data_IF_484896994940
#
_entry.id   IF_484896994940
#
_cell.length_a   1.000
_cell.length_b   1.000
_cell.length_c   1.000
_cell.angle_alpha   90.00
_cell.angle_beta   90.00
_cell.angle_gamma   90.00
#
_symmetry.space_group_name_H-M   'P 1'
#
loop_
_entity.id
_entity.type
_entity.pdbx_description
1 polymer ?
#
# COMPACT_ATOMS: atom_id res chain seq x y z
N UNK A 1 4.67 -1.74 -15.12
CA UNK A 1 5.20 -2.03 -16.28
C UNK A 1 7.04 -1.87 -16.68
N UNK A 2 7.95 -2.79 -16.82
CA UNK A 2 9.59 -2.22 -17.60
C UNK A 2 9.57 -2.65 -18.69
N UNK A 3 10.11 -1.74 -19.64
CA UNK A 3 10.52 -1.90 -21.02
C UNK A 3 11.67 -1.63 -21.77
N UNK A 4 12.70 -2.51 -22.39
CA UNK A 4 14.43 -2.44 -22.45
C UNK A 4 14.29 -2.67 -24.10
N UNK A 5 14.76 -1.84 -24.82
CA UNK A 5 15.29 -2.28 -26.44
C UNK A 5 16.80 -2.40 -26.64
N UNK A 6 16.78 -3.62 -27.57
CA UNK A 6 18.02 -4.30 -27.50
C UNK A 6 18.66 -4.17 -29.23
N UNK A 7 20.00 -4.31 -29.60
CA UNK A 7 20.61 -3.78 -31.00
C UNK A 7 19.79 -5.10 -31.66
N UNK A 8 19.70 -4.47 -32.81
CA UNK A 8 19.70 -5.82 -33.80
C UNK A 8 20.35 -7.48 -34.11
N UNK A 9 19.70 -8.00 -32.85
CA UNK A 9 21.14 -9.36 -32.96
C UNK A 9 19.49 -10.57 -32.39
N UNK A 10 20.39 -11.67 -32.63
CA UNK A 10 19.53 -13.33 -32.02
C UNK A 10 19.75 -13.27 -30.47
N UNK A 11 20.88 -12.55 -30.43
CA UNK A 11 21.38 -12.60 -28.62
C UNK A 11 21.82 -11.41 -28.33
N UNK A 12 20.53 -10.20 -28.10
CA UNK A 12 20.77 -9.22 -27.70
C UNK A 12 21.29 -9.14 -26.34
N UNK A 13 21.74 -8.17 -25.86
CA UNK A 13 22.18 -8.03 -24.57
C UNK A 13 21.78 -6.64 -24.39
N UNK A 14 20.77 -6.42 -23.11
CA UNK A 14 20.34 -4.97 -22.74
C UNK A 14 21.23 -4.63 -21.50
N UNK A 15 21.26 -5.34 -20.56
CA UNK A 15 22.40 -4.78 -19.51
C UNK A 15 20.74 -3.92 -18.47
N UNK A 16 19.89 -4.15 -18.67
CA UNK A 16 18.82 -3.12 -18.29
C UNK A 16 19.14 -3.61 -16.71
N UNK A 17 18.64 -2.75 -15.59
CA UNK A 17 18.06 -2.92 -14.22
C UNK A 17 16.77 -2.49 -14.31
N UNK A 18 15.87 -2.69 -13.65
CA UNK A 18 14.58 -1.92 -13.05
C UNK A 18 13.96 -2.64 -11.72
N UNK A 19 13.55 -1.60 -11.10
CA UNK A 19 13.23 -2.17 -9.93
C UNK A 19 11.11 -1.93 -9.88
N UNK A 20 10.70 -3.39 -9.07
CA UNK A 20 9.16 -3.84 -9.12
C UNK A 20 9.07 -3.58 -8.03
N UNK A 21 8.23 -2.58 -7.48
CA UNK A 21 7.61 -2.51 -5.79
C UNK A 21 6.23 -3.57 -5.32
N UNK A 22 6.12 -3.81 -4.40
CA UNK A 22 4.77 -4.65 -3.80
C UNK A 22 4.85 -5.91 -4.57
N UNK A 23 5.51 -6.85 -4.60
CA UNK A 23 5.58 -7.75 -5.01
C UNK A 23 4.87 -8.85 -3.76
N UNK A 24 3.67 -9.69 -3.88
CA UNK A 24 3.42 -10.48 -2.83
C UNK A 24 3.56 -12.10 -3.38
N UNK A 25 3.48 -12.70 -2.09
CA UNK A 25 2.77 -14.36 -2.17
C UNK A 25 1.59 -14.52 -3.20
N UNK A 26 2.19 -15.49 -4.20
CA UNK A 26 1.41 -15.67 -5.44
C UNK A 26 1.63 -15.05 -6.68
N UNK A 27 2.10 -13.75 -6.79
CA UNK A 27 2.27 -12.87 -7.83
C UNK A 27 3.34 -13.87 -8.69
N UNK A 28 3.30 -13.07 -10.09
CA UNK A 28 4.37 -13.82 -11.02
C UNK A 28 4.89 -12.84 -11.77
N UNK A 29 6.06 -12.50 -12.09
CA UNK A 29 6.90 -11.96 -13.11
C UNK A 29 6.63 -12.21 -14.78
N UNK A 30 6.04 -11.70 -15.15
CA UNK A 30 5.92 -11.92 -16.53
C UNK A 30 6.70 -11.17 -17.48
N UNK A 31 7.88 -12.18 -18.06
CA UNK A 31 8.37 -11.67 -19.32
C UNK A 31 7.90 -11.64 -20.71
N UNK A 32 7.67 -10.07 -21.21
CA UNK A 32 6.91 -10.66 -22.88
C UNK A 32 8.60 -10.37 -23.81
N UNK A 33 8.49 -11.33 -25.14
CA UNK A 33 10.12 -10.79 -25.43
C UNK A 33 8.61 -10.42 -26.90
N UNK A 34 9.42 -9.17 -27.78
CA UNK A 34 8.97 -8.21 -28.92
C UNK A 34 9.55 -7.85 -29.77
N UNK A 35 9.93 -8.57 -31.36
CA UNK A 35 10.29 -8.18 -32.54
C UNK A 35 9.99 -6.51 -33.14
N UNK A 36 10.54 -5.65 -33.02
CA UNK A 36 10.43 -3.99 -33.42
C UNK A 36 11.51 -3.94 -34.52
N UNK A 37 10.23 -4.55 -35.52
CA UNK A 37 10.88 -3.94 -37.29
C UNK A 37 9.69 -2.79 -37.69
N UNK A 38 9.63 -3.57 -39.12
CA UNK A 38 8.26 -2.77 -39.70
C UNK A 38 6.89 -2.46 -38.94
N UNK A 39 7.07 -3.67 -38.21
CA UNK A 39 5.55 -4.03 -37.25
C UNK A 39 6.34 -4.59 -36.37
N UNK A 40 5.31 -4.65 -34.86
CA UNK A 40 5.75 -4.85 -33.38
C UNK A 40 5.44 -6.36 -33.80
N UNK A 41 6.21 -7.36 -33.52
CA UNK A 41 5.81 -9.05 -33.27
C UNK A 41 5.48 -9.48 -31.87
N UNK A 42 5.27 -9.87 -31.18
CA UNK A 42 5.50 -10.97 -29.67
C UNK A 42 6.21 -12.13 -30.22
N UNK A 43 7.15 -12.13 -29.75
CA UNK A 43 8.31 -13.29 -30.44
C UNK A 43 7.50 -14.32 -29.24
N UNK A 44 7.15 -13.90 -28.18
CA UNK A 44 6.83 -15.01 -26.89
C UNK A 44 6.77 -14.16 -25.25
N UNK A 45 6.40 -14.81 -24.44
CA UNK A 45 6.98 -14.97 -22.61
C UNK A 45 6.80 -15.81 -22.29
N UNK A 46 7.41 -15.79 -20.69
CA UNK A 46 7.64 -16.41 -19.87
C UNK A 46 7.53 -16.17 -18.19
N UNK A 47 6.60 -16.94 -17.41
CA UNK A 47 6.14 -16.68 -16.39
C UNK A 47 7.18 -16.97 -15.48
N UNK A 48 7.93 -16.41 -14.15
CA UNK A 48 8.65 -16.49 -13.28
C UNK A 48 7.48 -16.44 -11.81
N UNK A 49 6.97 -17.65 -11.70
CA UNK A 49 6.38 -17.64 -10.11
C UNK A 49 6.93 -16.78 -9.07
N UNK A 50 6.25 -16.27 -7.64
CA UNK A 50 7.00 -15.42 -6.33
C UNK A 50 7.96 -16.36 -5.65
N UNK A 51 7.57 -17.45 -5.83
CA UNK A 51 7.87 -19.13 -5.19
C UNK A 51 9.10 -19.34 -5.59
N UNK A 52 9.62 -18.99 -7.02
CA UNK A 52 10.69 -19.04 -7.53
C UNK A 52 12.26 -18.30 -7.25
N UNK A 53 11.90 -17.13 -6.99
CA UNK A 53 12.64 -15.95 -6.88
C UNK A 53 12.42 -15.46 -5.40
N UNK A 54 11.35 -15.67 -4.54
CA UNK A 54 11.62 -15.36 -3.20
C UNK A 54 12.07 -16.39 -2.06
N UNK A 55 12.54 -16.75 -1.24
CA UNK A 55 13.16 -15.26 -0.86
C UNK A 55 14.50 -14.63 -1.19
N UNK A 56 15.06 -15.68 -1.43
CA UNK A 56 16.92 -15.80 -2.21
C UNK A 56 17.07 -14.52 -3.66
N UNK A 57 16.04 -14.16 -4.14
CA UNK A 57 16.62 -14.01 -5.43
C UNK A 57 16.41 -15.48 -6.68
N UNK A 58 16.44 -14.96 -7.72
CA UNK A 58 16.70 -16.19 -9.05
C UNK A 58 18.04 -15.54 -10.00
N UNK A 59 18.58 -16.56 -10.47
CA UNK A 59 19.43 -16.38 -11.46
C UNK A 59 19.55 -17.13 -11.97
N UNK A 60 19.32 -17.65 -13.74
CA UNK A 60 19.45 -18.60 -14.49
C UNK A 60 19.08 -17.94 -15.91
N UNK A 61 18.94 -18.94 -16.82
CA UNK A 61 18.08 -18.51 -18.45
C UNK A 61 16.06 -18.92 -17.73
N UNK A 62 15.92 -18.87 -18.26
CA UNK A 62 14.54 -18.74 -18.75
C UNK A 62 14.21 -19.15 -20.06
N UNK A 63 13.23 -20.11 -20.22
CA UNK A 63 12.44 -20.91 -21.18
C UNK A 63 11.08 -19.01 -21.72
N UNK A 64 11.48 -18.93 -22.93
CA UNK A 64 10.60 -17.87 -23.36
C UNK A 64 9.42 -18.30 -24.34
N UNK A 65 8.47 -19.13 -24.02
CA UNK A 65 7.34 -19.77 -24.97
C UNK A 65 6.35 -19.34 -26.03
N UNK A 66 5.89 -19.86 -27.16
CA UNK A 66 5.38 -19.33 -27.96
C UNK A 66 6.38 -18.98 -29.23
N UNK A 67 7.63 -18.99 -29.55
CA UNK A 67 8.44 -18.70 -30.15
C UNK A 67 8.12 -19.77 -31.19
N UNK A 68 7.86 -19.01 -32.48
CA UNK A 68 7.79 -20.48 -33.61
C UNK A 68 9.02 -20.66 -34.24
N UNK A 69 10.25 -20.86 -33.49
CA UNK A 69 11.83 -20.97 -33.67
C UNK A 69 11.69 -22.42 -33.63
N UNK A 70 12.24 -23.48 -34.29
CA UNK A 70 12.54 -24.48 -34.23
C UNK A 70 13.75 -24.97 -32.56
N UNK A 71 14.49 -23.72 -32.10
CA UNK A 71 15.41 -23.70 -31.21
C UNK A 71 14.56 -23.50 -30.45
N UNK A 72 14.94 -23.35 -28.63
CA UNK A 72 14.25 -22.79 -27.60
C UNK A 72 15.16 -21.56 -27.42
N UNK A 73 13.76 -20.49 -27.79
CA UNK A 73 14.83 -19.08 -26.85
C UNK A 73 14.42 -18.98 -25.34
N UNK A 74 15.82 -18.35 -25.30
CA UNK A 74 15.61 -18.02 -23.38
C UNK A 74 16.21 -16.67 -23.53
N UNK A 75 16.13 -15.98 -21.73
CA UNK A 75 16.33 -14.96 -21.47
C UNK A 75 17.35 -15.35 -20.22
N UNK A 76 18.62 -14.40 -20.32
CA UNK A 76 18.94 -14.56 -18.48
C UNK A 76 18.54 -14.05 -17.80
N UNK A 77 18.35 -14.37 -16.86
CA UNK A 77 17.33 -12.99 -15.76
C UNK A 77 18.17 -13.38 -14.39
N UNK A 78 18.43 -11.99 -13.79
CA UNK A 78 18.96 -12.23 -12.58
C UNK A 78 17.87 -11.53 -11.53
N UNK A 79 17.16 -12.03 -10.52
CA UNK A 79 16.28 -11.22 -9.63
C UNK A 79 16.96 -11.25 -8.40
N UNK A 80 16.96 -10.14 -7.74
CA UNK A 80 17.73 -10.03 -6.45
C UNK A 80 16.65 -9.46 -5.43
N UNK A 81 15.98 -10.03 -4.82
CA UNK A 81 15.06 -9.86 -3.38
C UNK A 81 16.24 -8.68 -2.24
N UNK A 82 16.12 -7.91 -2.59
CA UNK A 82 16.22 -6.72 -2.06
C UNK A 82 15.33 -6.81 -0.78
N UNK A 83 16.13 -7.13 0.66
CA UNK A 83 15.33 -6.75 2.11
C UNK A 83 14.93 -5.22 1.61
N UNK A 84 13.58 -5.43 1.89
CA UNK A 84 12.58 -3.96 2.48
C UNK A 84 13.34 -3.73 3.48
N UNK A 85 14.62 -2.17 3.18
CA UNK A 85 14.80 -1.51 4.55
C UNK A 85 13.50 -1.63 5.29
N UNK A 86 13.52 -1.95 6.62
CA UNK A 86 12.77 -1.62 7.62
C UNK A 86 12.57 -0.37 7.87
N UNK A 87 12.27 0.73 6.88
CA UNK A 87 11.89 1.86 7.00
C UNK A 87 10.62 2.21 5.82
N UNK A 88 9.90 1.29 6.35
CA UNK A 88 8.46 1.43 6.23
C UNK A 88 8.44 2.32 7.63
N UNK A 89 8.31 3.44 8.18
CA UNK A 89 7.14 3.65 9.40
C UNK A 89 6.12 2.71 9.01
N UNK A 90 6.28 1.98 10.47
CA UNK A 90 4.68 1.23 10.21
C UNK A 90 3.73 2.58 9.91
N UNK A 91 3.42 2.47 8.54
CA UNK A 91 2.36 3.69 8.36
C UNK A 91 1.49 4.32 9.53
N UNK A 92 1.68 5.50 9.89
CA UNK A 92 1.15 6.04 10.69
C UNK A 92 -0.12 6.20 10.55
N UNK A 93 -1.13 5.24 11.12
CA UNK A 93 -2.78 4.87 10.45
C UNK A 93 -3.03 5.79 11.78
N UNK A 94 -4.14 7.01 11.44
CA UNK A 94 -4.77 7.57 12.17
C UNK A 94 -5.93 6.64 12.07
N UNK A 95 -7.16 6.77 13.06
CA UNK A 95 -8.48 6.15 13.04
C UNK A 95 -9.54 7.57 13.76
N UNK A 96 -10.50 7.53 13.43
CA UNK A 96 -11.34 8.75 14.58
C UNK A 96 -12.48 7.89 14.71
N UNK A 97 -12.93 7.89 15.89
CA UNK A 97 -13.94 7.29 16.77
C UNK A 97 -15.35 8.59 16.47
N UNK A 98 -15.94 8.63 15.93
CA UNK A 98 -17.24 9.30 15.81
C UNK A 98 -18.24 9.14 17.09
N UNK A 99 -18.41 9.83 18.09
CA UNK A 99 -19.12 9.24 19.31
C UNK A 99 -20.36 9.99 19.56
N UNK A 100 -20.36 10.89 19.23
CA UNK A 100 -21.57 11.82 19.03
C UNK A 100 -21.18 13.43 19.21
N UNK A 101 -23.01 13.89 18.96
CA UNK A 101 -22.38 15.76 19.62
C UNK A 101 -23.72 15.55 20.22
N UNK A 102 -23.46 17.35 20.62
CA UNK A 102 -24.51 18.16 21.51
C UNK A 102 -24.85 19.30 21.16
N UNK A 103 -25.72 19.82 21.86
CA UNK A 103 -26.15 21.32 21.76
C UNK A 103 -26.20 21.64 19.92
N UNK A 104 -26.35 20.78 19.22
CA UNK A 104 -26.71 21.25 17.63
C UNK A 104 -27.79 22.28 17.22
N UNK A 105 -27.32 23.01 16.25
CA UNK A 105 -28.66 24.22 16.10
C UNK A 105 -29.83 23.05 15.14
N UNK A 106 -30.95 23.88 15.54
CA UNK A 106 -31.35 23.31 13.95
C UNK A 106 -33.28 23.59 14.90
N UNK A 107 -34.15 24.00 13.76
CA UNK A 107 -35.62 24.19 13.44
C UNK A 107 -36.42 23.30 14.33
N UNK A 108 -37.41 23.28 14.64
CA UNK A 108 -38.69 22.66 15.23
C UNK A 108 -38.83 21.30 13.98
N UNK A 109 -38.44 21.57 12.70
CA UNK A 109 -38.76 20.55 11.87
C UNK A 109 -37.73 19.06 12.33
N UNK A 110 -36.80 19.17 12.59
CA UNK A 110 -35.71 18.01 13.59
C UNK A 110 -34.19 18.38 12.40
N UNK A 111 -33.11 18.28 12.98
CA UNK A 111 -31.99 18.35 12.59
C UNK A 111 -31.50 16.97 12.14
N UNK A 112 -31.12 16.84 11.06
CA UNK A 112 -30.43 15.19 10.85
C UNK A 112 -28.79 14.92 10.45
N UNK A 113 -28.17 15.05 11.74
CA UNK A 113 -26.91 15.32 11.71
C UNK A 113 -26.37 14.25 11.03
N UNK A 114 -24.80 14.74 10.29
CA UNK A 114 -23.76 13.67 10.30
C UNK A 114 -22.59 14.46 10.39
N UNK A 115 -21.65 13.94 10.61
CA UNK A 115 -20.15 14.12 10.71
C UNK A 115 -19.00 13.98 9.30
N UNK A 116 -18.33 14.76 8.96
CA UNK A 116 -17.69 14.66 8.00
C UNK A 116 -16.07 14.69 8.21
N UNK A 117 -14.98 14.40 8.03
CA UNK A 117 -13.54 14.05 8.52
C UNK A 117 -12.50 14.51 7.45
N UNK A 118 -11.81 15.10 7.41
CA UNK A 118 -10.80 15.51 6.45
C UNK A 118 -9.66 15.55 6.93
N UNK A 119 -8.13 15.10 6.41
CA UNK A 119 -7.38 15.95 6.41
C UNK A 119 -6.63 16.83 5.85
N UNK A 120 -6.18 18.31 6.36
CA UNK A 120 -6.56 19.72 6.09
C UNK A 120 -5.55 19.55 4.70
N UNK A 121 -6.26 19.93 3.45
CA UNK A 121 -5.06 20.08 2.44
C UNK A 121 -4.94 18.82 1.76
N UNK A 122 -5.94 17.50 2.07
CA UNK A 122 -5.90 16.29 1.47
C UNK A 122 -7.50 15.89 1.38
N UNK A 123 -7.93 16.38 0.47
CA UNK A 123 -9.41 16.28 0.25
C UNK A 123 -9.36 15.02 -0.25
N UNK A 124 -9.02 14.11 -0.55
CA UNK A 124 -9.38 12.34 -0.75
C UNK A 124 -9.25 11.69 1.03
N UNK A 125 -9.13 12.27 1.41
CA UNK A 125 -8.80 11.39 2.78
C UNK A 125 -10.00 11.24 3.88
N UNK A 126 -11.25 12.13 2.86
CA UNK A 126 -12.44 11.95 3.27
C UNK A 126 -13.68 10.79 4.23
N UNK A 127 -13.68 11.18 5.36
CA UNK A 127 -14.47 9.79 6.03
C UNK A 127 -16.13 10.41 6.41
N UNK A 128 -17.47 9.97 6.45
CA UNK A 128 -18.36 10.65 6.80
C UNK A 128 -19.30 9.49 7.64
N UNK A 129 -19.61 9.61 8.22
CA UNK A 129 -20.94 9.18 9.36
C UNK A 129 -22.01 8.52 8.98
N UNK A 130 -23.20 7.91 9.38
CA UNK A 130 -24.45 7.69 9.18
C UNK A 130 -24.83 9.42 9.40
N UNK A 131 -26.31 9.51 8.85
CA UNK A 131 -26.94 10.11 9.63
C UNK A 131 -28.21 9.66 10.28
N UNK A 132 -28.67 10.44 11.40
CA UNK A 132 -29.02 10.36 12.52
C UNK A 132 -30.40 11.50 12.36
N UNK A 133 -31.62 11.05 12.33
CA UNK A 133 -32.78 11.53 12.28
C UNK A 133 -33.06 12.66 13.18
N UNK A 134 -33.73 13.60 12.69
CA UNK A 134 -34.61 14.53 13.72
C UNK A 134 -34.02 14.63 15.20
N UNK A 135 -32.50 14.45 15.57
CA UNK A 135 -31.86 14.97 17.07
C UNK A 135 -30.90 16.10 16.21
N UNK A 136 -30.59 17.07 17.68
CA UNK A 136 -29.60 18.01 18.31
C UNK A 136 -28.46 17.39 18.87
N UNK A 137 -28.47 15.79 19.63
CA UNK A 137 -27.79 15.10 19.79
C UNK A 137 -27.58 13.62 19.25
N UNK A 138 -26.79 13.79 18.21
CA UNK A 138 -26.73 12.28 17.60
C UNK A 138 -25.55 11.22 18.49
N UNK A 139 -25.54 10.24 18.24
CA UNK A 139 -24.71 9.61 18.77
C UNK A 139 -24.56 8.69 17.34
N UNK A 140 -23.41 8.74 16.99
CA UNK A 140 -22.63 7.99 15.74
C UNK A 140 -22.40 6.50 15.87
N UNK A 141 -20.95 6.65 17.25
CA UNK A 141 -20.42 5.54 17.49
C UNK A 141 -19.76 5.15 16.42
N UNK A 142 -19.16 5.26 15.44
CA UNK A 142 -18.74 4.79 14.48
C UNK A 142 -17.32 5.29 14.09
N UNK A 143 -16.33 3.99 13.96
CA UNK A 143 -15.03 4.45 13.84
C UNK A 143 -14.33 4.15 12.19
N UNK A 144 -13.73 5.09 11.56
CA UNK A 144 -13.39 5.16 10.17
C UNK A 144 -11.68 4.98 10.41
N UNK A 145 -11.21 4.72 9.40
CA UNK A 145 -9.44 5.08 9.36
C UNK A 145 -9.52 6.36 8.51
N UNK A 146 -8.48 6.82 8.22
CA UNK A 146 -7.66 8.31 8.21
C UNK A 146 -6.74 7.63 6.38
N UNK A 147 -7.38 7.94 5.53
CA UNK A 147 -6.24 7.23 4.74
C UNK A 147 -5.31 8.51 4.35
N UNK A 148 -3.81 8.38 4.14
CA UNK A 148 -2.48 9.62 3.65
C UNK A 148 -2.58 10.36 5.05
N UNK A 149 -2.46 9.56 6.22
CA UNK A 149 -2.21 10.57 7.45
C UNK A 149 -0.50 9.95 7.62
N UNK A 150 -0.18 11.44 7.80
CA UNK A 150 1.21 11.52 8.27
C UNK A 150 1.17 12.47 9.80
N UNK A 151 2.57 12.13 10.11
CA UNK A 151 2.77 13.07 11.55
C UNK A 151 2.47 14.47 11.47
N UNK A 152 1.54 14.83 12.38
CA UNK A 152 0.99 16.40 12.38
C UNK A 152 0.43 16.95 11.67
N UNK A 153 -0.48 16.00 10.71
CA UNK A 153 -1.77 16.94 10.09
C UNK A 153 -2.98 17.02 11.05
N UNK A 154 -3.83 17.67 10.17
CA UNK A 154 -4.46 18.40 11.34
C UNK A 154 -5.85 17.77 10.61
N UNK A 155 -6.56 17.36 11.37
CA UNK A 155 -8.09 17.12 11.22
C UNK A 155 -9.24 18.02 11.39
N UNK A 156 -9.97 18.38 9.80
CA UNK A 156 -10.98 18.90 10.18
C UNK A 156 -12.41 18.35 9.97
N UNK A 157 -13.12 18.79 11.01
CA UNK A 157 -14.63 18.40 11.06
C UNK A 157 -15.44 19.41 10.70
N UNK A 158 -16.37 18.55 10.16
CA UNK A 158 -18.04 19.06 9.28
C UNK A 158 -19.39 19.24 9.95
N UNK A 159 -20.42 18.99 10.91
CA UNK A 159 -21.32 18.64 11.02
C UNK A 159 -22.08 19.30 10.03
N UNK A 160 -23.11 18.18 9.50
CA UNK A 160 -23.78 18.84 8.38
C UNK A 160 -25.01 18.00 8.82
N UNK A 161 -26.21 19.18 8.72
CA UNK A 161 -27.53 18.51 8.28
C UNK A 161 -28.27 17.93 7.59
N UNK A 162 -28.53 17.16 6.65
CA UNK A 162 -29.26 16.60 5.79
C UNK A 162 -30.39 16.74 5.88
N UNK A 163 -31.27 17.02 4.79
CA UNK A 163 -32.53 17.78 4.13
C UNK A 163 -33.14 16.84 3.24
N UNK A 164 -33.70 16.12 4.06
CA UNK A 164 -34.13 15.02 2.75
C UNK A 164 -35.53 15.83 2.07
N UNK A 165 -36.15 16.73 2.28
CA UNK A 165 -36.95 17.68 1.08
C UNK A 165 -36.27 18.32 0.06
N UNK A 166 -34.97 18.67 0.65
CA UNK A 166 -34.64 19.83 -0.86
C UNK A 166 -33.02 19.05 -1.17
N UNK A 167 -32.64 17.84 -0.32
CA UNK A 167 -31.80 17.62 -1.28
C UNK A 167 -30.59 17.71 -0.70
N UNK A 168 -30.73 19.01 0.08
CA UNK A 168 -29.27 19.55 0.91
C UNK A 168 -28.82 19.63 1.75
N UNK A 169 -27.56 19.04 1.95
CA UNK A 169 -26.62 19.79 3.32
C UNK A 169 -26.58 20.96 3.65
N UNK A 170 -26.72 21.29 4.52
CA UNK A 170 -26.76 22.61 5.42
C UNK A 170 -25.67 22.62 6.63
N UNK A 171 -24.29 22.86 6.36
CA UNK A 171 -23.56 23.14 7.89
C UNK A 171 -24.23 23.17 8.79
N UNK A 172 -23.77 22.80 10.13
CA UNK A 172 -24.49 23.00 11.58
C UNK A 172 -22.76 23.93 11.92
N UNK A 173 -21.85 23.24 11.55
CA UNK A 173 -20.31 23.68 12.32
C UNK A 173 -19.26 23.21 12.12
N UNK A 174 -17.64 23.35 12.57
CA UNK A 174 -17.27 22.95 11.74
C UNK A 174 -15.83 23.32 13.12
N UNK A 175 -15.02 22.37 13.16
CA UNK A 175 -14.01 22.61 14.15
C UNK A 175 -12.39 21.74 13.60
N UNK A 176 -11.28 22.46 13.54
CA UNK A 176 -9.95 21.79 13.19
C UNK A 176 -9.09 21.52 14.83
N UNK A 177 -8.91 19.88 14.34
CA UNK A 177 -7.82 19.48 15.59
C UNK A 177 -6.75 19.53 15.21
N UNK A 178 -5.72 20.55 15.48
CA UNK A 178 -4.18 20.21 14.99
C UNK A 178 -3.89 18.77 15.79
N UNK A 179 -2.73 18.55 14.81
CA UNK A 179 -2.16 17.35 14.69
C UNK A 179 -0.81 17.42 16.12
N UNK A 180 -0.74 18.39 16.72
CA UNK A 180 -0.48 18.78 17.78
C UNK A 180 -1.39 18.43 19.51
N UNK A 181 -2.09 18.33 19.03
CA UNK A 181 -3.06 17.95 20.02
C UNK A 181 -3.27 16.31 20.28
N UNK A 182 -2.79 15.42 19.15
CA UNK A 182 -3.53 14.00 19.13
C UNK A 182 -1.81 13.09 18.66
N UNK A 183 -0.99 13.44 17.54
CA UNK A 183 -0.05 13.05 17.20
C UNK A 183 0.86 12.39 18.60
N UNK A 184 0.95 11.21 18.73
CA UNK A 184 1.86 10.65 19.81
C UNK A 184 1.22 9.63 20.30
N UNK A 185 0.14 10.52 20.87
CA UNK A 185 -0.87 9.77 22.24
C UNK A 185 -2.27 9.71 21.99
N UNK A 186 -3.08 10.11 20.43
CA UNK A 186 -3.90 9.70 19.99
C UNK A 186 -4.90 10.83 21.30
N UNK A 187 -6.20 11.14 20.90
CA UNK A 187 -7.38 12.05 21.66
C UNK A 187 -8.32 11.64 21.82
N UNK A 188 -8.89 11.99 22.90
CA UNK A 188 -9.99 11.80 23.64
C UNK A 188 -10.54 12.53 24.27
N UNK A 189 -11.80 13.46 23.74
CA UNK A 189 -12.91 14.53 24.31
C UNK A 189 -13.61 15.03 23.28
N UNK A 190 -14.44 16.16 23.87
CA UNK A 190 -15.13 16.95 23.10
C UNK A 190 -14.08 18.05 22.31
N UNK A 191 -14.70 18.55 21.39
CA UNK A 191 -14.12 19.55 20.50
C UNK A 191 -15.59 20.59 20.21
N UNK A 192 -15.38 21.87 20.42
CA UNK A 192 -16.21 22.86 20.54
C UNK A 192 -16.05 22.94 18.73
N UNK A 193 -17.48 22.61 18.64
CA UNK A 193 -17.84 23.36 16.73
C UNK A 193 -18.77 24.95 16.72
N UNK A 194 -17.68 25.44 15.77
CA UNK A 194 -18.46 26.75 15.30
C UNK A 194 -18.40 27.36 14.19
N UNK A 195 -19.41 28.01 13.69
CA UNK A 195 -20.23 28.36 12.61
C UNK A 195 -19.60 29.97 12.17
N UNK A 196 -18.48 30.78 12.18
CA UNK A 196 -18.64 32.00 11.73
C UNK A 196 -17.78 32.42 13.73
N UNK A 197 -17.95 33.36 14.28
CA UNK A 197 -17.50 33.44 15.64
C UNK A 197 -18.28 32.83 16.69
N UNK A 198 -19.54 31.94 16.49
CA UNK A 198 -20.67 31.31 16.60
C UNK A 198 -20.69 30.09 17.05
N UNK A 199 -19.95 29.78 18.39
CA UNK A 199 -20.67 28.38 19.06
C UNK A 199 -21.90 27.74 18.79
N UNK A 200 -21.62 26.45 17.81
CA UNK A 200 -22.67 25.48 17.73
C UNK A 200 -23.18 24.20 17.83
N UNK A 201 -22.54 24.19 18.90
CA UNK A 201 -22.15 22.95 19.68
C UNK A 201 -20.97 22.29 20.06
N UNK A 202 -20.90 20.54 20.58
CA UNK A 202 -19.79 20.67 20.91
C UNK A 202 -19.86 18.64 20.30
N UNK A 203 -18.56 18.48 19.75
CA UNK A 203 -18.10 16.86 19.12
C UNK A 203 -17.57 15.85 20.02
N UNK A 204 -17.97 15.12 20.48
CA UNK A 204 -17.09 13.84 21.15
C UNK A 204 -16.29 12.80 19.94
N UNK A 205 -15.26 12.79 20.10
CA UNK A 205 -14.12 12.11 19.22
C UNK A 205 -13.28 11.59 19.98
N UNK A 206 -12.77 10.22 19.37
CA UNK A 206 -11.80 9.63 19.80
C UNK A 206 -10.87 9.33 18.20
N UNK A 207 -9.67 9.87 18.43
CA UNK A 207 -8.27 10.19 17.13
C UNK A 207 -7.20 8.89 18.20
N UNK A 208 -7.01 7.39 17.31
CA UNK A 208 -5.83 6.59 17.57
C UNK A 208 -5.35 6.42 16.68
N UNK A 209 -3.40 6.62 17.12
CA UNK A 209 -2.89 6.09 16.03
C UNK A 209 -2.10 5.07 16.36
N UNK A 210 -2.01 3.92 15.12
CA UNK A 210 -1.64 3.22 15.04
C UNK A 210 -2.53 1.92 15.06
N UNK A 211 -3.97 2.54 15.88
CA UNK A 211 -4.49 1.39 15.61
C UNK A 211 -5.88 1.71 17.05
N UNK A 212 -7.08 1.79 16.64
CA UNK A 212 -8.17 2.09 17.58
C UNK A 212 -7.87 0.82 19.26
N UNK A 213 -7.65 1.28 20.19
CA UNK A 213 -7.72 0.64 21.44
C UNK A 213 -9.22 -0.42 21.32
N UNK A 214 -9.83 0.30 21.29
CA UNK A 214 -11.66 -0.17 21.00
C UNK A 214 -11.99 0.20 19.99
N UNK A 215 -12.80 -1.21 19.02
CA UNK A 215 -13.64 -0.74 17.90
C UNK A 215 -14.93 -0.68 17.93
N UNK A 216 -15.42 0.64 18.16
CA UNK A 216 -16.82 0.87 18.01
C UNK A 216 -17.96 0.04 17.18
N UNK A 217 -17.18 -0.05 16.00
CA UNK A 217 -18.05 -0.84 14.85
C UNK A 217 -18.08 -2.17 15.30
N UNK A 218 -17.23 -2.82 16.38
CA UNK A 218 -17.43 -4.32 16.16
C UNK A 218 -18.12 -4.32 17.53
N UNK A 219 -19.53 -4.93 16.93
CA UNK A 219 -20.45 -5.79 18.00
C UNK A 219 -20.43 -6.46 19.08
N UNK A 220 -20.77 -6.19 20.07
CA UNK A 220 -20.43 -7.12 21.42
C UNK A 220 -21.78 -7.91 20.96
N UNK A 221 -21.20 -9.66 20.85
CA UNK A 221 -21.95 -10.49 20.57
C UNK A 221 -21.30 -11.67 19.78
N UNK A 222 -20.63 -11.90 20.99
CA UNK A 222 -19.26 -13.33 20.64
C UNK A 222 -18.26 -14.11 21.57
N UNK A 223 -18.33 -13.74 22.81
CA UNK A 223 -17.66 -14.25 23.87
C UNK A 223 -16.04 -14.24 23.54
N UNK A 224 -15.41 -13.08 23.96
CA UNK A 224 -14.03 -13.46 24.14
C UNK A 224 -13.46 -14.39 25.15
N UNK A 225 -13.14 -15.72 24.06
CA UNK A 225 -12.28 -17.16 24.26
C UNK A 225 -11.36 -16.61 23.73
N UNK A 226 -10.60 -16.32 24.32
CA UNK A 226 -8.86 -16.17 24.56
C UNK A 226 -8.29 -17.55 24.34
N UNK A 227 -7.68 -17.67 22.91
CA UNK A 227 -7.05 -18.64 22.54
C UNK A 227 -5.42 -18.22 22.78
N UNK A 228 -5.47 -18.13 23.99
CA UNK A 228 -3.59 -18.24 23.96
C UNK A 228 -3.20 -18.90 25.70
N UNK A 229 -4.16 -20.12 25.81
CA UNK A 229 -4.32 -20.47 27.40
C UNK A 229 -3.20 -22.20 26.59
N UNK A 230 -2.94 -22.22 25.69
CA UNK A 230 -2.54 -23.57 25.15
C UNK A 230 -1.25 -23.28 24.10
N UNK A 231 -0.17 -22.46 24.89
CA UNK A 231 1.24 -23.02 24.55
C UNK A 231 1.56 -24.89 24.50
N UNK A 232 1.89 -25.40 23.46
CA UNK A 232 3.00 -26.12 23.50
C UNK A 232 4.22 -25.55 22.44
N UNK A 233 5.06 -25.15 22.73
CA UNK A 233 7.01 -25.60 22.23
C UNK A 233 6.40 -25.47 20.67
N UNK A 234 7.11 -24.40 20.30
CA UNK A 234 7.37 -24.70 18.55
C UNK A 234 8.59 -23.47 17.78
N UNK A 235 9.36 -23.43 18.11
CA UNK A 235 10.74 -22.72 16.94
C UNK A 235 9.79 -21.56 16.17
N UNK A 236 9.97 -20.46 16.16
CA UNK A 236 10.44 -19.16 15.18
C UNK A 236 10.59 -20.33 13.71
N UNK A 237 9.87 -18.93 12.65
CA UNK A 237 10.63 -18.12 11.95
C UNK A 237 9.27 -17.29 11.32
N UNK A 238 10.29 -16.01 10.52
CA UNK A 238 9.65 -14.63 10.15
C UNK A 238 9.14 -14.71 8.86
N UNK A 239 8.29 -14.00 9.02
CA UNK A 239 7.64 -13.52 7.22
C UNK A 239 8.43 -12.53 6.90
N UNK A 240 8.79 -12.52 6.21
CA UNK A 240 10.10 -11.70 5.31
C UNK A 240 9.17 -11.03 3.89
N UNK A 241 9.06 -9.78 3.95
CA UNK A 241 8.70 -8.81 2.91
C UNK A 241 10.26 -8.79 1.95
N UNK A 242 10.02 -8.73 0.76
CA UNK A 242 11.58 -8.56 -0.07
C UNK A 242 11.26 -7.85 -1.81
N UNK A 243 11.58 -6.74 -2.34
CA UNK A 243 11.35 -6.20 -3.71
C UNK A 243 12.25 -6.41 -4.66
N UNK A 244 11.99 -7.07 -5.55
CA UNK A 244 12.83 -8.20 -6.76
C UNK A 244 13.49 -6.52 -7.24
N UNK A 245 15.13 -6.41 -7.54
CA UNK A 245 15.62 -6.06 -8.50
C UNK A 245 15.75 -6.88 -9.57
N UNK A 246 15.71 -6.80 -11.05
CA UNK A 246 16.14 -7.47 -12.00
C UNK A 246 17.10 -6.86 -12.81
N UNK A 247 18.49 -8.09 -13.15
CA UNK A 247 19.93 -7.60 -13.86
C UNK A 247 20.24 -8.66 -15.00
N UNK A 248 20.58 -7.97 -16.18
CA UNK A 248 20.98 -9.38 -17.08
C UNK A 248 22.47 -9.02 -16.98
N UNK A 249 23.38 -9.80 -16.26
CA UNK A 249 25.11 -9.65 -16.37
C UNK A 249 25.65 -10.37 -17.68
N UNK A 250 26.81 -10.00 -18.01
CA UNK A 250 27.27 -10.66 -18.81
C UNK A 250 28.10 -11.91 -18.94
N UNK A 251 27.73 -13.35 -20.06
CA UNK A 251 28.69 -14.63 -20.30
C UNK A 251 29.84 -13.90 -21.16
N UNK A 252 30.84 -13.69 -20.65
CA UNK A 252 32.40 -13.51 -21.28
C UNK A 252 33.08 -14.37 -22.22
N UNK A 253 32.94 -14.28 -23.45
CA UNK A 253 33.88 -15.11 -24.20
C UNK A 253 35.61 -14.54 -25.00
N UNK A 254 36.34 -15.29 -24.56
CA UNK A 254 37.48 -15.14 -25.27
C UNK A 254 38.71 -16.30 -25.06
N UNK A 255 39.61 -16.93 -25.38
CA UNK A 255 39.63 -16.83 -27.17
C UNK A 255 40.79 -17.79 -27.57
N UNK A 256 40.52 -18.51 -28.77
CA UNK A 256 41.21 -19.84 -28.95
C UNK A 256 42.89 -19.64 -29.46
N UNK A 257 43.43 -20.63 -29.65
CA UNK A 257 44.62 -20.95 -30.61
C UNK A 257 46.22 -20.20 -29.92
N UNK A 258 47.24 -20.76 -29.92
CA UNK A 258 48.47 -21.19 -30.05
C UNK A 258 49.10 -22.11 -29.78
N UNK A 259 49.78 -22.75 -31.46
CA UNK A 259 50.45 -24.03 -31.54
C UNK A 259 51.05 -23.80 -32.69
N UNK A 260 52.45 -24.24 -33.09
CA UNK A 260 52.99 -24.88 -32.54
C UNK A 260 54.53 -24.32 -32.64
N UNK A 261 55.19 -24.63 -31.67
CA UNK A 261 56.88 -25.23 -31.82
C UNK A 261 57.92 -25.94 -31.11
N UNK A 262 57.84 -27.19 -31.69
CA UNK A 262 59.10 -28.51 -31.39
C UNK A 262 60.25 -27.88 -31.39
N UNK A 263 61.04 -27.31 -30.69
CA UNK A 263 62.73 -27.84 -30.70
C UNK A 263 63.65 -28.26 -29.70
N UNK A 264 63.71 -29.23 -29.82
CA UNK A 264 65.36 -29.71 -29.19
C UNK A 264 65.80 -29.83 -28.23
N UNK A 265 66.32 -30.66 -27.25
CA UNK A 265 67.49 -30.26 -26.12
C UNK A 265 67.30 -29.97 -24.54
N UNK A 266 67.76 -30.59 -23.86
CA UNK A 266 68.46 -32.10 -23.23
C UNK A 266 68.74 -31.88 -21.98
N UNK A 267 69.29 -32.79 -21.32
CA UNK A 267 69.69 -33.61 -19.86
C UNK A 267 68.87 -33.54 -18.87
N UNK A 268 68.53 -34.44 -17.81
CA UNK A 268 69.62 -35.65 -17.35
C UNK A 268 68.38 -36.86 -17.64
#
# INVERSE_FOLDING_TARGET
QLKTEGANSLNPVWNYTGMIDGCVSGDTLELTAWCVGKATECIGGAVLPFEQFHPDGFAGEITINGSSSKKPVTAEVKVEVLPVPVTTPKELRAFVSFVGAENLPGSEGGTNPFCVCEISGKSDSKVRTRICNQTKCPEWNELHEMDDYEAGDHMQLFVFSHNYETGRDVLLGSAVLPGTAFHKKGFAGQVQLRRDEDVTGDIEICIDIGGPSVDPNRRVGGEDFTVESLRPTGRMDRVTRGAAMLSLEDGNPGTKKGMPRRANMGSE
#
